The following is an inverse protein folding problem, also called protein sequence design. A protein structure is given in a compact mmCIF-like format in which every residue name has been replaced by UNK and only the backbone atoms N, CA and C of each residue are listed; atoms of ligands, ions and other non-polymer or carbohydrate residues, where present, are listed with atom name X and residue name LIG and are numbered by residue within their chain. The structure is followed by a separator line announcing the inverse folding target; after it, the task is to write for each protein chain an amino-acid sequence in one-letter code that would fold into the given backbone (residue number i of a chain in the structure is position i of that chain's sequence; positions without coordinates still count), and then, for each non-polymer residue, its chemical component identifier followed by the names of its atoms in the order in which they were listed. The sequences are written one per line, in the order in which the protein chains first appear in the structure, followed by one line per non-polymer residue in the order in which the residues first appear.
data_IF_245292852823
#
_entry.id   IF_245292852823
#
_cell.length_a   1.000
_cell.length_b   1.000
_cell.length_c   1.000
_cell.angle_alpha   90.00
_cell.angle_beta   90.00
_cell.angle_gamma   90.00
#
_symmetry.space_group_name_H-M   'P 1'
#
loop_
_entity.id
_entity.type
_entity.pdbx_description
1 polymer ?
#
# COMPACT_ATOMS: atom_id res chain seq x y z
N UNK A 1 -11.51 -22.27 -10.36
CA UNK A 1 -10.67 -21.01 -10.15
C UNK A 1 -10.14 -20.67 -8.49
N UNK A 2 -9.01 -20.91 -8.07
CA UNK A 2 -8.56 -20.56 -6.43
C UNK A 2 -9.62 -18.84 -6.50
N UNK A 3 -10.29 -18.95 -5.29
CA UNK A 3 -10.89 -17.62 -5.01
C UNK A 3 -9.54 -17.02 -4.04
N UNK A 4 -8.71 -16.12 -4.80
CA UNK A 4 -8.04 -15.40 -3.93
C UNK A 4 -8.46 -13.99 -3.88
N UNK A 5 -8.36 -13.44 -2.37
CA UNK A 5 -9.19 -12.42 -2.10
C UNK A 5 -8.71 -11.92 -1.48
N UNK A 6 -7.12 -11.45 -1.86
CA UNK A 6 -6.10 -10.45 -1.29
C UNK A 6 -4.95 -10.59 -1.97
N UNK A 7 -4.06 -9.69 -1.98
CA UNK A 7 -2.70 -9.15 -2.02
C UNK A 7 -1.78 -9.48 -1.46
N UNK A 8 -0.43 -9.77 -1.10
CA UNK A 8 0.41 -8.61 -0.40
C UNK A 8 1.57 -8.52 -0.77
N UNK A 9 2.20 -7.20 -0.90
CA UNK A 9 3.72 -7.23 -1.41
C UNK A 9 4.50 -7.10 -0.61
N UNK A 10 5.81 -7.38 -0.83
CA UNK A 10 7.01 -6.62 -0.08
C UNK A 10 6.85 -5.51 -1.17
N UNK A 11 7.24 -4.03 -0.35
CA UNK A 11 7.46 -2.83 -0.84
C UNK A 11 8.85 -2.71 -1.70
N UNK A 12 10.14 -3.46 -0.79
CA UNK A 12 11.27 -3.36 -0.46
C UNK A 12 12.22 -3.62 -1.15
N UNK A 13 12.59 -3.70 -3.04
CA UNK A 13 12.85 -4.82 -3.56
C UNK A 13 12.25 -5.84 -4.32
N UNK A 14 10.53 -5.61 -4.05
CA UNK A 14 9.47 -6.14 -5.09
C UNK A 14 8.40 -4.89 -5.74
N UNK A 15 8.04 -4.51 -5.24
CA UNK A 15 7.45 -2.91 -5.69
C UNK A 15 8.11 -2.26 -5.93
N UNK A 16 8.95 -1.78 -5.11
CA UNK A 16 10.27 -0.40 -5.67
C UNK A 16 11.42 -1.43 -5.64
N UNK A 17 12.52 -1.17 -6.75
CA UNK A 17 13.58 -2.02 -7.38
C UNK A 17 14.69 -1.73 -6.15
N UNK A 18 15.89 -2.34 -5.92
CA UNK A 18 16.87 -2.00 -4.95
C UNK A 18 17.56 -1.00 -5.56
N UNK A 19 17.58 0.01 -4.71
CA UNK A 19 18.50 1.10 -4.85
C UNK A 19 17.55 2.75 -5.65
N UNK A 20 16.23 1.96 -6.28
CA UNK A 20 15.32 2.67 -6.68
C UNK A 20 13.86 2.76 -5.75
N UNK A 21 13.97 3.53 -4.63
CA UNK A 21 12.96 3.65 -3.66
C UNK A 21 11.94 4.27 -4.31
N UNK A 22 11.26 4.42 -5.58
CA UNK A 22 10.01 4.54 -6.06
C UNK A 22 9.30 3.67 -7.32
N UNK A 23 8.06 3.85 -7.16
CA UNK A 23 7.50 2.98 -8.13
C UNK A 23 7.95 3.32 -9.70
N UNK A 24 7.91 2.79 -10.33
CA UNK A 24 7.93 2.21 -12.00
C UNK A 24 6.33 2.32 -12.29
N UNK A 25 6.14 3.29 -13.23
CA UNK A 25 4.62 3.02 -14.48
C UNK A 25 4.43 1.83 -14.75
N UNK A 26 5.22 1.09 -14.76
CA UNK A 26 4.15 -0.27 -15.03
C UNK A 26 4.41 -1.07 -13.76
N UNK A 27 4.53 -1.15 -12.70
CA UNK A 27 4.32 -1.48 -11.84
C UNK A 27 3.10 -0.76 -11.27
N UNK A 28 3.00 0.45 -11.34
CA UNK A 28 2.19 1.22 -10.85
C UNK A 28 1.07 0.58 -11.26
N UNK A 29 0.73 0.77 -12.98
CA UNK A 29 -0.68 0.25 -13.71
C UNK A 29 -0.93 -0.90 -13.31
N UNK A 30 0.09 -2.23 -13.25
CA UNK A 30 0.20 -3.88 -12.36
C UNK A 30 -0.87 -3.56 -11.19
N UNK A 31 -0.41 -2.39 -10.25
CA UNK A 31 -1.26 -2.43 -8.78
C UNK A 31 -2.12 -2.03 -9.03
N UNK A 32 -2.26 -0.80 -9.57
CA UNK A 32 -4.11 0.02 -9.76
C UNK A 32 -4.82 -1.23 -10.47
N UNK A 33 -4.59 -1.55 -11.84
CA UNK A 33 -5.40 -2.87 -11.95
C UNK A 33 -5.59 -4.20 -10.90
N UNK A 34 -4.87 -4.54 -10.08
CA UNK A 34 -5.04 -5.45 -9.35
C UNK A 34 -6.11 -4.69 -7.94
N UNK A 35 -5.98 -3.58 -7.49
CA UNK A 35 -6.79 -2.50 -6.29
C UNK A 35 -7.89 -2.54 -7.16
N UNK A 36 -8.07 -2.05 -7.70
CA UNK A 36 -9.49 -2.48 -8.97
C UNK A 36 -10.58 -3.88 -8.73
N UNK A 37 -9.61 -4.71 -8.21
CA UNK A 37 -10.22 -6.35 -8.45
C UNK A 37 -10.58 -6.98 -6.98
N UNK A 38 -9.37 -6.37 -6.00
CA UNK A 38 -9.08 -6.88 -4.72
C UNK A 38 -8.33 -6.46 -3.66
N UNK A 39 -8.88 -6.01 -2.84
CA UNK A 39 -7.56 -5.85 -1.91
C UNK A 39 -6.35 -5.79 -2.02
N UNK A 40 -5.40 -5.23 -1.60
CA UNK A 40 -3.87 -5.22 -1.84
C UNK A 40 -2.90 -4.84 -0.66
N UNK A 41 -2.06 -4.98 -0.11
CA UNK A 41 -1.67 -4.30 1.02
C UNK A 41 -0.10 -4.26 0.85
N UNK A 42 0.91 -3.53 1.34
CA UNK A 42 2.09 -3.35 0.98
C UNK A 42 2.88 -3.54 2.43
N UNK A 43 3.65 -4.57 2.70
CA UNK A 43 4.40 -5.10 3.66
C UNK A 43 5.83 -4.19 3.61
N UNK A 44 6.45 -3.38 4.95
CA UNK A 44 7.58 -2.82 4.34
C UNK A 44 8.09 -2.17 6.14
N UNK A 45 9.57 -2.38 6.25
CA UNK A 45 10.09 -2.09 6.98
C UNK A 45 9.91 -0.37 7.60
N UNK A 46 9.38 0.39 6.58
CA UNK A 46 9.49 1.96 6.41
C UNK A 46 7.98 2.47 7.22
N UNK A 47 7.93 3.58 8.01
CA UNK A 47 7.10 4.12 9.06
C UNK A 47 5.91 4.38 7.68
N UNK A 48 4.95 5.04 8.20
CA UNK A 48 3.90 5.49 7.06
C UNK A 48 3.89 6.57 6.59
N UNK A 49 4.96 7.63 7.03
CA UNK A 49 5.12 9.20 5.98
C UNK A 49 6.62 8.35 5.01
N UNK A 50 7.36 7.69 5.63
CA UNK A 50 8.57 7.04 4.43
C UNK A 50 7.76 7.01 3.35
N UNK A 51 6.67 6.04 3.71
CA UNK A 51 5.48 4.97 2.68
C UNK A 51 4.85 6.08 2.18
N UNK A 52 4.42 6.89 2.43
CA UNK A 52 3.40 8.35 1.43
C UNK A 52 3.94 8.55 0.44
N UNK A 53 5.03 9.17 0.92
CA UNK A 53 6.02 10.27 -0.03
C UNK A 53 6.74 9.34 -1.24
N UNK A 54 6.94 7.98 -0.71
CA UNK A 54 7.90 7.15 -2.01
C UNK A 54 6.59 6.54 -2.50
N UNK A 55 6.01 5.74 -2.43
CA UNK A 55 5.22 4.83 -3.12
C UNK A 55 3.34 5.60 -3.38
N UNK A 56 2.95 6.33 -2.59
CA UNK A 56 1.06 6.31 -2.38
C UNK A 56 0.93 7.31 -3.33
N UNK A 57 2.07 8.69 -3.04
CA UNK A 57 1.64 10.02 -3.72
C UNK A 57 1.67 9.57 -5.36
N UNK A 58 2.71 8.96 -5.47
CA UNK A 58 2.62 8.58 -7.29
C UNK A 58 1.74 7.45 -7.58
N UNK A 59 1.41 6.76 -6.75
CA UNK A 59 0.22 6.10 -6.93
C UNK A 59 -1.29 6.12 -6.82
N UNK A 60 -1.67 7.62 -6.28
CA UNK A 60 -2.40 8.65 -6.16
C UNK A 60 -2.36 9.60 -7.79
N UNK A 61 -1.15 10.07 -7.54
CA UNK A 61 -0.93 10.98 -8.89
C UNK A 61 -1.44 10.36 -10.41
N UNK A 62 -1.66 8.69 -10.33
CA UNK A 62 -1.71 7.97 -11.29
C UNK A 62 -3.12 7.66 -11.51
N UNK A 63 -4.06 7.84 -10.55
CA UNK A 63 -5.58 7.58 -10.92
C UNK A 63 -6.04 8.43 -11.27
N UNK A 64 -7.56 8.32 -12.03
CA UNK A 64 -7.81 9.14 -12.24
C UNK A 64 -9.39 9.36 -11.10
N UNK A 65 -10.01 11.21 -11.29
CA UNK A 65 -10.91 10.97 -10.17
C UNK A 65 -11.62 10.29 -9.86
N UNK A 66 -12.14 9.89 -10.61
CA UNK A 66 -13.64 9.09 -10.49
C UNK A 66 -13.50 7.24 -10.36
N UNK A 67 -12.45 6.67 -10.16
CA UNK A 67 -11.55 5.86 -9.89
C UNK A 67 -11.10 5.44 -8.22
N UNK A 68 -10.43 7.05 -7.65
CA UNK A 68 -9.83 7.28 -6.71
C UNK A 68 -10.46 6.22 -5.51
N UNK A 69 -11.07 6.72 -5.06
CA UNK A 69 -12.19 6.26 -3.89
C UNK A 69 -12.39 4.54 -4.21
N UNK A 70 -12.59 4.27 -5.45
CA UNK A 70 -12.67 2.32 -5.52
C UNK A 70 -11.53 1.99 -5.15
N UNK A 71 -10.91 2.32 -5.88
CA UNK A 71 -9.20 1.74 -6.00
C UNK A 71 -8.54 1.72 -4.38
N UNK A 72 -8.27 2.94 -3.80
CA UNK A 72 -7.78 3.73 -2.47
C UNK A 72 -8.85 2.86 -1.44
N UNK A 73 -9.92 2.46 -1.46
CA UNK A 73 -11.01 1.54 -0.45
C UNK A 73 -9.83 0.12 -0.01
N UNK A 74 -8.73 -0.01 -1.02
CA UNK A 74 -8.26 -1.53 -1.32
C UNK A 74 -7.21 -1.21 -1.01
N UNK A 75 -6.65 -0.42 -0.42
CA UNK A 75 -5.05 -0.01 -0.44
C UNK A 75 -4.95 -0.10 1.19
N UNK A 76 -4.03 -0.92 1.53
CA UNK A 76 -3.50 -1.20 2.91
C UNK A 76 -2.06 -1.57 3.31
N UNK A 77 -1.26 -0.74 4.04
CA UNK A 77 -0.23 -0.77 4.66
C UNK A 77 0.30 -1.93 5.62
N UNK A 78 1.28 -2.20 5.98
CA UNK A 78 1.67 -3.00 7.14
C UNK A 78 3.37 -2.59 6.85
N UNK A 79 3.17 -1.85 7.79
CA UNK A 79 5.01 -0.33 8.15
C UNK A 79 5.56 -1.82 9.34
N UNK A 80 6.80 -0.86 9.49
CA UNK A 80 7.37 -0.96 10.51
C UNK A 80 7.78 -2.71 10.77
N UNK A 81 7.97 -3.50 9.72
CA UNK A 81 8.15 -4.73 9.47
C UNK A 81 7.00 -5.96 10.06
N UNK A 82 5.70 -4.95 9.83
CA UNK A 82 4.52 -5.26 10.30
C UNK A 82 3.68 -5.26 11.29
N UNK A 83 4.48 -4.25 12.39
CA UNK A 83 3.64 -3.97 13.61
C UNK A 83 2.73 -2.84 13.43
N UNK A 84 2.65 -2.07 12.74
CA UNK A 84 1.50 -1.18 12.98
C UNK A 84 1.13 -1.46 11.35
N UNK A 85 -0.13 -1.64 11.37
CA UNK A 85 -1.66 -1.50 10.28
C UNK A 85 -1.81 -0.28 10.17
N UNK A 86 -2.06 0.13 8.49
CA UNK A 86 -2.89 1.03 8.14
C UNK A 86 -3.83 0.57 6.87
N UNK A 87 -5.31 0.95 7.22
CA UNK A 87 -6.03 1.48 5.70
C UNK A 87 -6.34 2.30 5.02
N UNK A 88 -6.62 2.86 4.18
CA UNK A 88 -7.09 3.98 3.35
C UNK A 88 -8.51 4.68 3.62
N UNK A 89 -8.53 5.37 4.35
CA UNK A 89 -9.99 6.19 4.67
C UNK A 89 -10.09 7.43 3.59
N UNK A 90 -10.90 6.96 2.78
CA UNK A 90 -11.57 8.41 1.65
C UNK A 90 -12.13 8.62 2.44
N UNK A 91 -13.01 8.65 3.15
CA UNK A 91 -13.66 9.66 3.98
C UNK A 91 -12.48 10.30 4.79
N UNK A 92 -11.95 10.73 4.83
CA UNK A 92 -10.90 11.34 5.60
C UNK A 92 -9.48 11.67 4.65
N UNK A 93 -9.46 11.45 3.71
CA UNK A 93 -8.43 11.34 2.27
C UNK A 93 -7.29 11.30 2.93
N UNK A 94 -6.67 9.80 4.04
CA UNK A 94 -5.74 10.04 4.71
C UNK A 94 -5.44 8.15 5.50
N UNK A 95 -4.21 7.79 5.39
CA UNK A 95 -4.35 6.21 6.21
C UNK A 95 -5.06 6.34 7.78
N UNK A 96 -5.75 5.63 8.17
CA UNK A 96 -6.17 4.93 9.88
C UNK A 96 -5.91 3.36 9.75
N UNK A 97 -5.00 4.04 11.38
CA UNK A 97 -4.26 2.60 11.89
C UNK A 97 -5.45 1.63 12.30
N UNK A 98 -5.27 0.46 12.13
CA UNK A 98 -6.16 -0.32 12.84
C UNK A 98 -5.33 -1.39 13.30
N UNK A 99 -4.38 -1.44 13.79
CA UNK A 99 -3.50 -1.79 14.75
C UNK A 99 -2.26 -1.74 15.07
N UNK A 100 -1.81 -1.59 16.40
CA UNK A 100 -0.41 -1.64 16.37
C UNK A 100 -0.16 -2.45 17.66
N UNK A 101 1.25 -3.15 16.93
CA UNK A 101 1.93 -4.69 18.25
C UNK A 101 2.81 -3.89 18.82
N UNK A 102 3.65 -3.97 20.02
CA UNK A 102 4.59 -3.97 20.88
C UNK A 102 5.25 -4.93 20.31
N UNK A 103 6.59 -5.32 19.80
CA UNK A 103 7.90 -5.32 20.15
C UNK A 103 7.80 -6.31 21.47
N UNK A 104 7.90 -7.70 21.78
CA UNK A 104 8.10 -8.04 22.57
C UNK A 104 9.46 -8.10 23.46
N UNK A 105 9.00 -7.55 24.46
CA UNK A 105 10.07 -6.67 25.51
C UNK A 105 11.07 -8.10 25.05
N UNK A 106 12.37 -7.26 24.60
CA UNK A 106 13.60 -7.89 24.34
C UNK A 106 13.97 -8.17 25.27
#
# INVERSE_FOLDING_TARGET
MNNIKAAIFDFDGTVTKKGIPILEDDMLEALVSLAKKMPIAFCTGRNLESFVRRGLDKFMAFLKADERDEVLKNVYLLAENGAVGYFYSTDKDDFEEFYCTDWPDS
#
